data_IF_763027953036
#
_entry.id   IF_763027953036
#
_cell.length_a   1.000
_cell.length_b   1.000
_cell.length_c   1.000
_cell.angle_alpha   90.00
_cell.angle_beta   90.00
_cell.angle_gamma   90.00
#
_symmetry.space_group_name_H-M   'P 1'
#
loop_
_entity.id
_entity.type
_entity.pdbx_description
1 polymer ?
#
# COMPACT_ATOMS: atom_id res chain seq x y z
N UNK A 1 -14.08 -21.42 -22.77
CA UNK A 1 -14.17 -22.26 -23.61
C UNK A 1 -15.67 -23.25 -23.22
N UNK A 2 -16.60 -23.16 -23.47
CA UNK A 2 -17.95 -23.21 -22.97
C UNK A 2 -18.03 -24.67 -22.32
N UNK A 3 -17.36 -25.68 -22.71
CA UNK A 3 -16.97 -27.15 -21.93
C UNK A 3 -16.15 -27.88 -21.48
N UNK A 4 -15.10 -27.18 -21.08
CA UNK A 4 -13.76 -27.41 -20.43
C UNK A 4 -14.56 -27.49 -19.05
N UNK A 5 -14.23 -29.08 -18.82
CA UNK A 5 -14.24 -29.62 -16.94
C UNK A 5 -13.33 -28.34 -15.92
N UNK A 6 -13.85 -28.38 -15.19
CA UNK A 6 -12.82 -27.06 -14.01
C UNK A 6 -12.20 -27.64 -13.77
N UNK A 7 -11.71 -29.10 -13.41
CA UNK A 7 -10.31 -30.12 -12.71
C UNK A 7 -8.95 -29.79 -14.39
N UNK A 8 -9.31 -29.09 -15.25
CA UNK A 8 -8.92 -29.43 -16.51
C UNK A 8 -8.49 -27.70 -16.65
N UNK A 9 -9.04 -26.97 -16.28
CA UNK A 9 -8.64 -25.21 -15.85
C UNK A 9 -7.21 -24.85 -15.45
N UNK A 10 -6.86 -23.91 -16.09
CA UNK A 10 -5.68 -23.58 -15.39
C UNK A 10 -6.10 -22.74 -13.75
N UNK A 11 -4.95 -22.56 -12.83
CA UNK A 11 -5.32 -21.93 -11.61
C UNK A 11 -5.92 -20.38 -11.68
N UNK A 12 -5.51 -19.84 -12.80
CA UNK A 12 -5.99 -18.34 -13.11
C UNK A 12 -8.27 -18.93 -13.88
N UNK A 13 -7.59 -19.92 -14.72
CA UNK A 13 -9.46 -20.43 -15.09
C UNK A 13 -10.41 -20.54 -14.01
N UNK A 14 -9.84 -20.76 -13.17
CA UNK A 14 -10.61 -21.68 -12.02
C UNK A 14 -10.62 -20.04 -11.41
N UNK A 15 -10.07 -19.44 -10.93
CA UNK A 15 -9.76 -18.17 -10.08
C UNK A 15 -11.25 -17.29 -11.14
N UNK A 16 -10.78 -17.03 -12.44
CA UNK A 16 -11.98 -16.24 -13.51
C UNK A 16 -13.38 -17.15 -13.22
N UNK A 17 -13.57 -18.40 -13.58
CA UNK A 17 -14.84 -18.82 -12.86
C UNK A 17 -15.69 -18.92 -11.57
N UNK A 18 -14.80 -19.03 -10.54
CA UNK A 18 -14.95 -18.80 -8.93
C UNK A 18 -15.50 -17.49 -9.02
N UNK A 19 -14.57 -16.12 -9.08
CA UNK A 19 -15.31 -14.99 -9.11
C UNK A 19 -16.40 -14.59 -9.80
N UNK A 20 -16.61 -15.04 -11.02
CA UNK A 20 -17.95 -15.03 -11.99
C UNK A 20 -19.05 -15.63 -11.26
N UNK A 21 -18.72 -16.16 -10.62
CA UNK A 21 -19.56 -16.83 -9.57
C UNK A 21 -20.26 -16.64 -8.51
N UNK A 22 -19.04 -15.71 -7.55
CA UNK A 22 -19.57 -14.71 -7.02
C UNK A 22 -20.32 -13.66 -7.22
N UNK A 23 -19.46 -12.73 -8.13
CA UNK A 23 -20.39 -11.86 -9.02
C UNK A 23 -22.19 -11.82 -8.94
N UNK A 24 -21.91 -13.25 -9.73
CA UNK A 24 -23.50 -13.45 -9.91
C UNK A 24 -24.24 -13.95 -8.70
N UNK A 25 -23.89 -14.05 -7.70
CA UNK A 25 -25.09 -13.99 -6.11
C UNK A 25 -25.01 -12.30 -6.29
N UNK A 26 -24.77 -11.31 -6.33
CA UNK A 26 -24.99 -10.26 -6.10
C UNK A 26 -24.65 -9.70 -4.54
N UNK A 27 -23.67 -10.07 -3.71
CA UNK A 27 -23.90 -10.06 -2.57
C UNK A 27 -23.40 -9.02 -2.12
N UNK A 28 -23.86 -8.48 -1.13
CA UNK A 28 -23.93 -7.13 -0.25
C UNK A 28 -22.61 -7.14 0.32
N UNK A 29 -21.88 -7.87 0.65
CA UNK A 29 -20.27 -8.31 1.72
C UNK A 29 -19.54 -9.19 0.42
N UNK A 30 -18.10 -8.56 0.07
CA UNK A 30 -17.47 -9.41 -0.62
C UNK A 30 -16.12 -9.78 0.45
N UNK A 31 -16.10 -10.77 0.53
CA UNK A 31 -14.46 -11.23 1.22
C UNK A 31 -13.78 -12.39 0.24
N UNK A 32 -12.57 -11.22 -0.07
CA UNK A 32 -11.50 -11.90 -0.64
C UNK A 32 -9.93 -11.91 -0.02
N UNK A 33 -9.62 -12.95 0.11
CA UNK A 33 -8.20 -13.54 0.22
C UNK A 33 -7.02 -13.66 -0.60
N UNK A 34 -6.21 -13.05 -1.05
CA UNK A 34 -5.04 -12.86 -1.74
C UNK A 34 -6.07 -13.19 -2.82
N UNK A 35 -6.72 -12.44 -3.68
CA UNK A 35 -7.50 -12.94 -4.67
C UNK A 35 -7.03 -13.18 -6.17
N UNK A 36 -5.43 -12.10 -6.04
CA UNK A 36 -4.70 -11.96 -7.92
C UNK A 36 -3.86 -13.10 -7.61
N UNK A 37 -3.87 -14.02 -6.51
CA UNK A 37 -3.04 -15.06 -6.76
C UNK A 37 -2.83 -15.94 -7.71
N UNK A 38 -1.73 -16.17 -8.96
CA UNK A 38 -2.01 -16.95 -10.28
C UNK A 38 -2.90 -16.25 -10.72
N UNK A 39 -3.52 -14.87 -10.83
CA UNK A 39 -3.82 -14.00 -12.12
C UNK A 39 -2.48 -13.48 -12.81
N UNK A 40 -2.17 -13.99 -14.50
CA UNK A 40 -1.26 -12.81 -15.01
C UNK A 40 -1.77 -11.39 -14.72
N UNK A 41 -1.22 -10.52 -15.41
CA UNK A 41 -1.20 -8.90 -14.83
C UNK A 41 -2.09 -8.38 -15.62
N UNK A 42 -2.94 -8.94 -16.72
CA UNK A 42 -3.69 -8.90 -18.22
C UNK A 42 -5.09 -9.27 -17.65
N UNK A 43 -5.09 -10.08 -16.87
CA UNK A 43 -6.64 -10.57 -15.94
C UNK A 43 -6.66 -10.00 -14.82
N UNK A 44 -5.58 -9.75 -13.83
CA UNK A 44 -5.25 -8.66 -12.53
C UNK A 44 -6.40 -7.47 -13.06
N UNK A 45 -5.33 -6.94 -13.66
CA UNK A 45 -6.26 -5.75 -14.23
C UNK A 45 -8.21 -5.27 -14.44
N UNK A 46 -8.23 -6.44 -15.65
CA UNK A 46 -9.60 -6.79 -15.57
C UNK A 46 -10.70 -6.99 -14.45
N UNK A 47 -10.23 -8.06 -13.34
CA UNK A 47 -10.46 -8.27 -12.21
C UNK A 47 -10.70 -6.74 -11.51
N UNK A 48 -10.00 -5.95 -11.26
CA UNK A 48 -10.06 -4.45 -10.50
C UNK A 48 -11.06 -3.92 -11.03
N UNK A 49 -10.99 -3.71 -12.30
CA UNK A 49 -12.13 -3.36 -13.33
C UNK A 49 -13.66 -3.58 -12.52
N UNK A 50 -13.73 -5.24 -12.47
CA UNK A 50 -15.46 -5.63 -12.32
C UNK A 50 -15.36 -5.21 -10.95
N UNK A 51 -14.27 -5.45 -9.49
CA UNK A 51 -14.54 -5.02 -8.25
C UNK A 51 -14.98 -3.64 -8.13
N UNK A 52 -14.37 -2.44 -9.25
CA UNK A 52 -14.67 -0.98 -9.00
C UNK A 52 -16.07 -1.45 -9.63
N UNK A 53 -16.91 -1.55 -10.85
CA UNK A 53 -18.08 -1.97 -11.51
C UNK A 53 -18.74 -2.46 -10.40
N UNK A 54 -18.84 -3.58 -9.70
CA UNK A 54 -19.87 -3.97 -8.65
C UNK A 54 -19.78 -3.40 -7.37
N UNK A 55 -18.48 -2.48 -7.10
CA UNK A 55 -18.33 -1.32 -5.73
C UNK A 55 -19.36 -0.27 -6.02
N UNK A 56 -19.26 -0.07 -6.90
CA UNK A 56 -20.27 1.59 -7.82
C UNK A 56 -21.50 0.76 -7.80
N UNK A 57 -22.39 0.38 -8.15
CA UNK A 57 -23.47 -0.36 -8.01
C UNK A 57 -24.44 0.06 -6.22
N UNK A 58 -23.65 0.49 -5.46
CA UNK A 58 -24.05 0.92 -4.31
C UNK A 58 -24.06 -0.29 -3.50
N UNK A 59 -24.21 0.19 -1.88
CA UNK A 59 -24.55 -0.82 -0.87
C UNK A 59 -23.75 -2.36 -0.84
N UNK A 60 -22.29 -1.94 -1.27
CA UNK A 60 -21.72 -3.08 -1.39
C UNK A 60 -20.42 -3.07 -0.57
N UNK A 61 -20.05 -3.62 0.31
CA UNK A 61 -18.63 -4.06 0.87
C UNK A 61 -17.89 -4.52 0.39
N UNK A 62 -16.60 -4.76 0.55
CA UNK A 62 -15.56 -5.17 -0.20
C UNK A 62 -14.36 -5.22 0.84
N UNK A 63 -14.41 -6.19 1.48
CA UNK A 63 -13.13 -6.42 2.70
C UNK A 63 -12.06 -7.78 1.42
N UNK A 64 -10.61 -7.12 1.22
CA UNK A 64 -9.79 -7.78 0.56
C UNK A 64 -8.63 -7.56 1.14
N UNK A 65 -7.72 -9.08 0.93
CA UNK A 65 -6.34 -9.07 1.46
C UNK A 65 -5.50 -9.65 -0.13
N UNK A 66 -4.44 -8.30 0.10
CA UNK A 66 -3.26 -8.36 -1.43
C UNK A 66 -1.70 -7.99 -0.95
N UNK A 67 -1.32 -8.68 -1.54
CA UNK A 67 0.13 -8.42 -1.20
C UNK A 67 1.19 -8.00 -2.61
N UNK A 68 -0.10 -7.67 -3.91
CA UNK A 68 0.21 -6.79 -4.81
C UNK A 68 -0.72 -5.22 -4.67
N UNK A 69 -0.13 -4.52 -4.33
CA UNK A 69 -0.64 -3.10 -3.92
C UNK A 69 -0.93 -2.07 -5.24
N UNK A 70 0.27 -2.40 -6.08
CA UNK A 70 -0.28 -1.57 -7.19
C UNK A 70 -1.36 -1.10 -7.65
N UNK A 71 -2.12 -2.30 -7.73
CA UNK A 71 -3.52 -2.78 -8.66
C UNK A 71 -4.79 -1.90 -7.04
N UNK A 72 -4.05 -2.02 -6.09
CA UNK A 72 -5.11 -1.91 -4.81
C UNK A 72 -5.25 -0.60 -4.73
N UNK A 73 -4.46 0.64 -4.99
CA UNK A 73 -4.32 2.27 -5.02
C UNK A 73 -5.68 2.84 -5.63
N UNK A 74 -6.20 2.55 -6.62
CA UNK A 74 -7.65 3.10 -7.77
C UNK A 74 -8.38 2.36 -7.29
N UNK A 75 -8.61 0.89 -5.89
CA UNK A 75 -9.93 0.10 -5.80
C UNK A 75 -10.05 0.49 -4.56
N UNK A 76 -9.25 0.73 -3.47
CA UNK A 76 -9.91 1.25 -1.89
C UNK A 76 -9.81 1.91 -1.28
N UNK A 77 -10.83 2.59 -0.39
CA UNK A 77 -11.37 3.48 0.22
C UNK A 77 -10.10 3.64 1.48
N UNK A 78 -10.69 2.18 2.01
CA UNK A 78 -9.88 2.30 3.22
C UNK A 78 -8.34 1.15 3.38
N UNK A 79 -7.55 1.47 4.16
CA UNK A 79 -6.16 0.78 3.88
C UNK A 79 -5.51 0.53 5.70
N UNK A 80 -5.56 -1.06 5.54
CA UNK A 80 -5.04 -1.70 7.00
C UNK A 80 -3.80 -2.24 6.74
N UNK A 81 -2.51 -1.68 6.84
CA UNK A 81 -1.33 -2.38 6.91
C UNK A 81 -0.61 -3.37 8.19
N UNK A 82 -0.77 -4.77 8.28
CA UNK A 82 -0.61 -5.27 8.76
C UNK A 82 1.01 -5.94 9.07
N UNK A 83 1.72 -5.68 9.97
CA UNK A 83 3.06 -6.33 9.95
C UNK A 83 3.04 -7.79 11.62
N UNK A 84 3.71 -8.44 11.26
CA UNK A 84 3.87 -9.34 12.25
C UNK A 84 2.66 -9.55 13.22
N UNK A 85 1.21 -9.43 12.47
CA UNK A 85 0.29 -9.78 13.77
C UNK A 85 -0.14 -8.58 13.80
N UNK A 86 1.05 -7.10 13.74
CA UNK A 86 0.49 -6.16 14.77
C UNK A 86 -0.79 -4.95 13.51
N UNK A 87 -1.47 -4.44 13.50
CA UNK A 87 -1.84 -3.11 12.93
C UNK A 87 -1.23 -1.61 12.94
N UNK A 88 -0.49 -2.28 12.43
CA UNK A 88 0.64 -0.19 12.21
C UNK A 88 -0.15 0.48 11.60
N UNK A 89 -1.37 0.77 11.15
CA UNK A 89 -2.08 1.72 10.57
C UNK A 89 -3.32 1.23 10.32
N UNK A 90 -4.63 2.19 10.06
CA UNK A 90 -5.91 2.33 9.92
C UNK A 90 -6.16 3.62 9.28
N UNK A 91 -6.34 4.15 8.01
CA UNK A 91 -6.40 5.11 7.45
C UNK A 91 -7.12 4.87 6.03
N UNK A 92 -7.81 6.27 5.62
CA UNK A 92 -8.78 6.10 4.33
C UNK A 92 -6.95 5.75 3.42
N UNK A 93 -7.31 5.66 2.42
CA UNK A 93 -6.24 5.26 1.37
C UNK A 93 -6.23 6.89 0.52
N UNK A 94 -6.85 7.78 1.03
CA UNK A 94 -6.22 9.21 0.28
C UNK A 94 -5.98 9.72 0.79
N UNK A 95 -6.11 9.68 2.68
CA UNK A 95 -5.36 10.26 3.47
C UNK A 95 -3.80 10.38 3.22
N UNK A 96 -3.15 8.30 3.55
CA UNK A 96 -1.91 7.83 3.25
C UNK A 96 -1.67 8.59 2.27
N UNK A 97 -1.80 8.67 0.92
CA UNK A 97 -1.56 9.21 -0.16
C UNK A 97 -0.85 10.51 -0.31
N UNK A 98 -1.99 11.38 0.71
CA UNK A 98 -1.81 13.26 0.22
C UNK A 98 -0.65 13.70 1.77
N UNK A 99 -0.78 12.75 2.73
CA UNK A 99 0.00 12.96 4.19
C UNK A 99 1.24 12.26 4.52
N UNK A 100 1.12 11.09 4.00
CA UNK A 100 2.46 10.03 4.34
C UNK A 100 3.65 10.19 3.06
N UNK A 101 4.73 11.15 3.67
CA UNK A 101 5.80 11.57 2.50
C UNK A 101 6.93 10.68 2.87
N UNK A 102 8.21 10.62 2.04
CA UNK A 102 9.28 10.04 2.25
C UNK A 102 9.80 11.65 2.15
N UNK A 103 11.01 11.81 3.41
CA UNK A 103 12.29 12.84 3.55
C UNK A 103 13.82 12.42 3.04
N UNK A 104 14.12 13.25 1.87
CA UNK A 104 15.10 12.81 1.94
C UNK A 104 16.50 14.09 2.31
N UNK A 105 17.11 13.86 2.87
CA UNK A 105 18.18 14.37 3.48
C UNK A 105 19.47 14.40 3.89
N UNK A 106 20.49 15.29 3.66
CA UNK A 106 22.00 15.07 3.73
C UNK A 106 22.30 15.53 5.31
N UNK A 107 23.37 14.92 5.87
CA UNK A 107 23.89 15.50 7.69
C UNK A 107 25.57 15.73 7.30
N UNK A 108 25.74 16.15 8.31
CA UNK A 108 27.20 16.67 8.61
C UNK A 108 28.31 15.21 9.04
N UNK A 109 28.93 14.75 7.91
CA UNK A 109 29.86 13.27 8.41
C UNK A 109 30.08 13.48 10.36
N UNK A 110 29.52 12.00 10.62
CA UNK A 110 29.70 11.66 11.68
C UNK A 110 28.51 12.28 12.11
N UNK A 111 27.43 12.59 12.06
CA UNK A 111 26.01 12.55 12.82
C UNK A 111 24.93 11.78 12.26
N UNK A 112 24.19 11.40 13.03
CA UNK A 112 23.32 10.59 13.30
C UNK A 112 21.86 10.75 13.25
N UNK A 113 20.97 10.66 12.42
CA UNK A 113 19.47 11.68 12.69
C UNK A 113 18.98 10.90 13.94
N UNK A 114 18.07 11.89 14.84
CA UNK A 114 16.99 11.78 15.48
C UNK A 114 16.65 10.85 15.62
N UNK A 115 15.97 9.70 16.32
CA UNK A 115 14.59 8.14 16.62
C UNK A 115 13.70 9.64 17.36
N UNK A 116 12.73 9.25 16.53
CA UNK A 116 11.77 9.35 16.93
C UNK A 116 10.21 9.26 16.80
N UNK A 117 9.40 8.98 17.51
CA UNK A 117 8.11 7.79 17.23
C UNK A 117 7.06 7.94 15.69
N UNK A 118 6.88 9.67 15.27
CA UNK A 118 6.63 9.78 14.70
C UNK A 118 7.50 10.26 12.89
N UNK A 119 8.99 9.60 12.93
CA UNK A 119 10.04 9.26 12.06
C UNK A 119 10.18 7.57 11.47
N UNK A 120 8.87 7.04 10.44
CA UNK A 120 9.34 5.65 10.24
C UNK A 120 10.46 5.63 9.10
N UNK A 121 10.94 4.56 9.89
CA UNK A 121 12.41 4.14 8.83
C UNK A 121 13.03 4.79 8.41
N UNK A 122 14.24 5.48 9.29
CA UNK A 122 14.78 6.18 9.14
C UNK A 122 16.03 5.29 8.76
N UNK A 123 16.72 5.49 7.68
CA UNK A 123 18.02 4.74 7.03
C UNK A 123 18.88 5.60 6.56
N UNK A 124 20.34 5.16 5.90
CA UNK A 124 20.73 5.86 5.27
C UNK A 124 21.25 4.81 3.74
N UNK A 125 20.98 5.38 2.78
CA UNK A 125 20.49 5.14 1.37
C UNK A 125 21.68 5.59 0.33
N UNK A 126 22.75 5.38 -0.38
CA UNK A 126 23.69 6.24 -1.49
C UNK A 126 24.12 7.22 -0.81
N UNK A 127 24.34 7.29 0.57
CA UNK A 127 25.20 8.60 0.89
C UNK A 127 23.70 9.81 1.61
N UNK A 128 22.81 9.42 1.16
CA UNK A 128 21.70 10.02 1.72
C UNK A 128 21.02 9.96 2.92
N UNK A 129 20.32 10.37 3.96
CA UNK A 129 19.26 10.00 4.75
C UNK A 129 18.06 10.01 4.21
N UNK A 130 17.37 8.67 4.15
CA UNK A 130 15.82 8.85 4.22
C UNK A 130 14.98 8.61 5.51
N UNK A 131 13.76 9.03 5.61
CA UNK A 131 13.09 8.97 6.71
C UNK A 131 11.53 9.29 5.90
N UNK A 132 10.63 8.49 6.64
CA UNK A 132 9.00 8.69 6.44
C UNK A 132 8.16 9.51 7.62
N UNK A 133 7.23 10.69 7.05
CA UNK A 133 6.44 10.38 8.16
C UNK A 133 5.02 11.17 7.36
N UNK A 134 3.73 11.43 8.14
CA UNK A 134 2.81 12.09 8.25
C UNK A 134 3.03 13.16 8.30
N UNK A 135 3.74 14.05 9.02
CA UNK A 135 4.27 15.11 9.56
C UNK A 135 4.54 16.24 8.68
N UNK A 136 3.80 17.68 8.29
CA UNK A 136 5.07 18.32 7.67
C UNK A 136 6.41 18.59 7.15
N UNK A 137 6.53 19.22 6.21
CA UNK A 137 8.37 19.24 6.15
C UNK A 137 9.23 19.85 6.82
N UNK A 138 8.21 21.01 7.71
CA UNK A 138 8.80 21.90 8.83
C UNK A 138 8.89 20.87 10.24
N UNK A 139 7.67 20.64 10.16
CA UNK A 139 8.01 19.40 11.72
C UNK A 139 8.82 18.46 11.67
N UNK A 140 9.03 17.78 10.43
CA UNK A 140 9.64 16.89 10.20
C UNK A 140 11.34 17.35 10.68
N UNK A 141 11.71 18.59 9.47
CA UNK A 141 12.98 19.41 9.79
C UNK A 141 13.36 19.14 11.50
N UNK A 142 12.20 20.30 12.34
CA UNK A 142 12.41 20.02 13.84
C UNK A 142 12.53 19.23 14.99
N UNK A 143 12.11 17.64 14.13
CA UNK A 143 12.23 16.76 15.14
C UNK A 143 13.55 16.18 14.69
N UNK A 144 14.45 16.23 13.61
CA UNK A 144 15.77 15.46 12.76
C UNK A 144 16.42 16.78 13.67
N UNK A 145 16.27 17.90 13.92
CA UNK A 145 17.57 19.13 14.27
C UNK A 145 17.64 18.97 15.57
N UNK A 146 16.07 18.53 16.60
CA UNK A 146 15.57 18.16 17.58
C UNK A 146 17.33 18.24 18.91
N UNK A 147 18.19 17.61 18.55
CA UNK A 147 19.36 17.14 19.34
C UNK A 147 20.56 17.90 18.88
N UNK A 148 20.63 19.01 17.90
CA UNK A 148 21.76 19.74 17.46
C UNK A 148 22.05 19.09 16.51
N UNK A 149 21.50 18.04 15.77
CA UNK A 149 22.07 17.76 14.42
C UNK A 149 21.65 18.66 13.38
N UNK A 150 22.53 19.21 12.32
CA UNK A 150 22.43 20.11 11.10
C UNK A 150 21.69 18.82 9.95
N UNK A 151 20.49 19.48 9.29
CA UNK A 151 20.06 18.79 8.36
C UNK A 151 19.88 19.87 7.11
N UNK A 152 20.77 19.53 6.09
CA UNK A 152 20.75 19.84 4.48
C UNK A 152 20.16 19.17 3.70
N UNK A 153 19.86 19.92 2.42
CA UNK A 153 18.98 19.57 1.60
C UNK A 153 17.42 18.93 1.56
N UNK A 154 16.78 18.91 2.74
CA UNK A 154 15.73 18.19 3.00
C UNK A 154 14.53 18.30 2.13
N UNK A 155 14.36 17.37 1.40
CA UNK A 155 13.02 17.59 0.19
C UNK A 155 12.12 16.39 0.52
N UNK A 156 10.57 16.64 0.60
CA UNK A 156 9.73 16.05 0.53
C UNK A 156 9.04 14.94 -0.62
N UNK A 157 9.03 14.32 -0.98
CA UNK A 157 8.60 13.13 -1.97
C UNK A 157 7.32 12.41 -1.90
N UNK A 158 6.15 12.50 -2.44
CA UNK A 158 4.97 11.92 -2.47
C UNK A 158 5.42 10.87 -3.09
N UNK A 159 4.53 9.75 -2.22
CA UNK A 159 4.57 8.43 -2.26
C UNK A 159 3.48 7.44 -3.31
N UNK A 160 3.92 6.39 -3.60
CA UNK A 160 2.96 5.37 -4.22
C UNK A 160 2.14 4.52 -2.85
N UNK A 161 1.08 4.19 -3.19
CA UNK A 161 0.37 3.06 -2.07
C UNK A 161 1.40 1.98 -1.39
N UNK A 162 2.45 1.63 -2.61
CA UNK A 162 3.64 0.48 -2.36
C UNK A 162 4.65 0.82 -1.70
N UNK A 163 5.12 2.55 -2.17
CA UNK A 163 6.42 2.88 -1.18
C UNK A 163 5.87 3.59 0.02
N UNK A 164 4.67 3.77 0.36
CA UNK A 164 4.21 3.92 1.74
C UNK A 164 4.36 3.23 2.84
N UNK A 165 3.71 1.72 1.74
CA UNK A 165 3.92 0.43 2.66
C UNK A 165 4.73 -0.42 2.87
N UNK A 166 6.15 -0.10 2.62
CA UNK A 166 8.28 0.31 2.62
C UNK A 166 7.86 0.72 3.38
N UNK A 167 7.88 2.08 3.51
CA UNK A 167 7.84 3.13 4.29
C UNK A 167 7.41 2.76 5.62
N UNK A 168 6.39 2.61 5.68
CA UNK A 168 5.52 1.90 6.88
C UNK A 168 6.15 0.47 7.70
N UNK A 169 6.57 -0.24 7.22
CA UNK A 169 6.62 -1.92 7.24
C UNK A 169 8.55 -1.76 7.93
N UNK A 170 9.39 -1.07 7.17
CA UNK A 170 10.66 -1.38 6.59
C UNK A 170 11.25 -2.32 6.08
N UNK A 171 10.76 -3.02 5.18
CA UNK A 171 10.88 -4.00 4.54
C UNK A 171 11.16 -3.91 2.86
N UNK A 172 12.61 -4.19 2.78
CA UNK A 172 13.69 -4.10 1.47
C UNK A 172 14.20 -3.10 1.28
#
# INVERSE_FOLDING_TARGET
VPHQKINHMSCGQRSQVALGLLFAQDPELLILDDFSMGLDPGYRRLFVEYLRDFAAGGDKTIFLTSHIIQDMELLIDDCMILDYGRLLIHKPTREIMENFHRFRFSLNEGQVPTEHEKLWNTEKNNGQWITYSFEPLETVRQLLESKGVQVADLKEETLSLEDAFIGLTGKY
#
